data_IF_885679415795
#
_entry.id   IF_885679415795
#
_cell.length_a   1.000
_cell.length_b   1.000
_cell.length_c   1.000
_cell.angle_alpha   90.00
_cell.angle_beta   90.00
_cell.angle_gamma   90.00
#
_symmetry.space_group_name_H-M   'P 1'
#
loop_
_entity.id
_entity.type
_entity.pdbx_description
1 polymer ?
#
# COMPACT_ATOMS: atom_id res chain seq x y z
N UNK A 1 -22.22 -6.38 -28.98
CA UNK A 1 -21.06 -6.95 -29.04
C UNK A 1 -20.53 -5.64 -29.02
N UNK A 2 -19.61 -4.81 -28.22
CA UNK A 2 -19.30 -3.38 -27.93
C UNK A 2 -18.12 -3.81 -27.35
N UNK A 3 -17.19 -3.80 -28.46
CA UNK A 3 -15.65 -3.70 -27.89
C UNK A 3 -15.23 -2.67 -27.24
N UNK A 4 -15.38 -2.18 -25.79
CA UNK A 4 -14.72 -1.36 -25.47
C UNK A 4 -13.35 -1.56 -25.45
N UNK A 5 -12.72 -0.84 -26.37
CA UNK A 5 -11.79 -0.54 -26.80
C UNK A 5 -10.53 -0.02 -25.00
N UNK A 6 -10.24 -0.59 -23.97
CA UNK A 6 -9.41 -0.07 -22.85
C UNK A 6 -8.24 0.44 -23.96
N UNK A 7 -9.02 2.69 -23.63
CA UNK A 7 -7.93 3.11 -23.38
C UNK A 7 -7.12 2.73 -22.89
N UNK A 8 -5.40 2.98 -23.32
CA UNK A 8 -4.29 2.68 -22.85
C UNK A 8 -4.14 3.56 -22.13
N UNK A 9 -4.35 4.01 -20.77
CA UNK A 9 -3.47 5.63 -20.34
C UNK A 9 -2.19 5.73 -20.76
N UNK A 10 -2.10 6.80 -21.39
CA UNK A 10 -0.99 7.44 -22.40
C UNK A 10 0.41 7.22 -21.48
N UNK A 11 1.27 6.06 -21.65
CA UNK A 11 2.67 6.94 -20.87
C UNK A 11 3.01 7.74 -21.09
N UNK A 12 3.29 9.40 -20.05
CA UNK A 12 4.25 10.38 -20.37
C UNK A 12 5.85 9.86 -19.70
N UNK A 13 6.27 10.90 -20.21
CA UNK A 13 8.07 10.89 -20.50
C UNK A 13 8.44 11.76 -18.90
N UNK A 14 9.67 11.89 -18.46
CA UNK A 14 10.35 12.69 -17.32
C UNK A 14 10.23 14.57 -17.86
N UNK A 15 10.03 14.69 -18.80
CA UNK A 15 9.95 16.01 -19.66
C UNK A 15 8.03 16.69 -19.43
N UNK A 16 7.30 15.60 -18.97
CA UNK A 16 5.99 15.92 -19.25
C UNK A 16 5.71 16.16 -17.46
N UNK A 17 6.21 15.76 -16.82
CA UNK A 17 6.21 16.15 -15.08
C UNK A 17 6.94 17.52 -14.86
N UNK A 18 7.59 18.27 -15.90
CA UNK A 18 8.34 19.76 -15.27
C UNK A 18 6.70 20.32 -15.55
N UNK A 19 6.45 20.41 -16.51
CA UNK A 19 5.47 21.32 -17.27
C UNK A 19 3.91 20.91 -16.16
N UNK A 20 3.83 19.63 -15.46
CA UNK A 20 2.72 19.17 -14.35
C UNK A 20 2.39 19.78 -13.71
N UNK A 21 1.47 19.80 -13.07
CA UNK A 21 0.89 20.44 -11.04
C UNK A 21 1.37 19.50 -10.55
N UNK A 22 1.98 19.79 -9.66
CA UNK A 22 2.39 18.69 -8.82
C UNK A 22 2.51 18.84 -6.90
N UNK A 23 1.56 18.05 -6.39
CA UNK A 23 1.53 18.00 -4.99
C UNK A 23 2.83 16.88 -3.95
N UNK A 24 3.52 17.64 -3.30
CA UNK A 24 4.21 16.75 -2.55
C UNK A 24 3.09 15.58 -1.81
N UNK A 25 3.43 14.55 -1.80
CA UNK A 25 2.64 13.46 -0.70
C UNK A 25 3.78 12.80 0.30
N UNK A 26 4.28 12.53 -0.07
CA UNK A 26 5.49 12.01 0.36
C UNK A 26 7.15 12.48 0.45
N UNK A 27 7.96 13.39 0.70
CA UNK A 27 9.06 13.32 0.57
C UNK A 27 10.08 12.20 0.91
N UNK A 28 9.58 11.58 1.55
CA UNK A 28 10.82 10.18 1.66
C UNK A 28 12.17 11.18 2.33
N UNK A 29 13.06 9.57 2.75
CA UNK A 29 13.85 10.48 3.15
C UNK A 29 14.77 8.49 3.30
N UNK A 30 16.08 8.85 2.77
CA UNK A 30 17.20 8.00 2.84
C UNK A 30 17.23 7.27 1.67
N UNK A 31 16.49 5.91 1.67
CA UNK A 31 15.96 4.92 0.96
C UNK A 31 14.66 4.80 0.90
N UNK A 32 13.88 5.60 0.76
CA UNK A 32 12.34 6.05 0.06
C UNK A 32 12.09 6.90 -0.84
N UNK A 33 11.30 6.31 -1.65
CA UNK A 33 11.17 7.26 -3.13
C UNK A 33 10.29 8.73 -2.97
N UNK A 34 10.98 9.67 -3.38
CA UNK A 34 9.95 11.22 -3.27
C UNK A 34 8.30 10.60 -3.65
N UNK A 35 7.31 10.98 -3.64
CA UNK A 35 5.83 10.50 -3.82
C UNK A 35 5.36 11.98 -3.91
N UNK A 36 4.65 12.38 -5.15
CA UNK A 36 4.37 13.08 -5.76
C UNK A 36 2.92 12.92 -6.25
N UNK A 37 1.75 13.87 -5.98
CA UNK A 37 0.48 13.73 -6.60
C UNK A 37 0.40 14.39 -7.78
N UNK A 38 0.54 14.11 -9.49
CA UNK A 38 0.90 14.50 -10.81
C UNK A 38 -0.36 14.48 -11.51
N UNK A 39 -0.92 15.94 -12.51
CA UNK A 39 -1.77 15.82 -13.04
C UNK A 39 -1.75 16.32 -14.43
N UNK A 40 -1.58 14.87 -15.40
CA UNK A 40 -1.73 15.13 -16.73
C UNK A 40 -2.44 14.88 -17.89
N UNK A 41 -2.44 15.27 -18.71
CA UNK A 41 -3.72 15.31 -19.45
C UNK A 41 -5.17 15.01 -18.98
N UNK A 42 -5.69 16.21 -17.70
CA UNK A 42 -7.43 15.58 -16.94
C UNK A 42 -6.75 14.48 -15.62
N UNK A 43 -6.17 13.99 -16.07
CA UNK A 43 -5.65 12.82 -15.07
C UNK A 43 -5.08 12.94 -14.06
N UNK A 44 -5.20 11.82 -12.66
CA UNK A 44 -4.53 12.06 -11.53
C UNK A 44 -3.48 10.74 -11.58
N UNK A 45 -1.92 10.93 -10.99
CA UNK A 45 -1.28 10.10 -11.51
C UNK A 45 -0.60 9.80 -9.84
N UNK A 46 0.11 8.91 -9.38
CA UNK A 46 0.79 8.97 -8.13
C UNK A 46 2.64 8.47 -8.75
N UNK A 47 3.10 9.35 -8.39
CA UNK A 47 4.56 8.88 -9.89
C UNK A 47 5.44 8.96 -7.87
N UNK A 48 6.62 8.14 -8.22
CA UNK A 48 7.38 7.56 -6.84
C UNK A 48 8.97 7.79 -7.89
N UNK A 49 9.56 8.74 -7.36
CA UNK A 49 11.11 9.12 -7.82
C UNK A 49 12.22 8.66 -6.57
N UNK A 50 12.88 8.12 -7.63
CA UNK A 50 14.36 7.78 -6.69
C UNK A 50 15.81 8.56 -7.39
N UNK A 51 15.17 9.56 -8.44
CA UNK A 51 16.47 10.30 -8.90
C UNK A 51 17.17 11.63 -7.75
N UNK A 52 16.19 11.80 -6.69
CA UNK A 52 16.66 12.99 -6.10
C UNK A 52 17.54 12.52 -5.25
N UNK A 53 17.64 10.71 -4.84
CA UNK A 53 18.45 9.93 -3.87
C UNK A 53 19.78 9.83 -4.51
N UNK A 54 20.95 9.19 -3.21
CA UNK A 54 22.22 9.45 -3.53
C UNK A 54 22.19 7.80 -4.45
N UNK A 55 23.60 8.53 -5.02
CA UNK A 55 23.72 7.83 -6.41
C UNK A 55 23.74 6.21 -5.82
N UNK A 56 23.94 5.71 -5.31
CA UNK A 56 24.06 4.04 -4.50
C UNK A 56 22.71 3.72 -4.74
N UNK A 57 21.60 4.74 -4.08
CA UNK A 57 20.51 3.99 -3.92
C UNK A 57 19.55 4.22 -4.79
N UNK A 58 19.87 5.60 -5.87
CA UNK A 58 19.37 4.94 -6.86
C UNK A 58 18.97 4.29 -7.90
N UNK A 59 20.46 3.78 -8.09
CA UNK A 59 21.17 2.98 -9.00
C UNK A 59 21.23 1.42 -8.45
N UNK A 60 21.07 1.22 -7.19
CA UNK A 60 20.36 0.01 -6.97
C UNK A 60 19.15 -0.69 -6.44
N UNK A 61 19.32 -0.08 -5.07
CA UNK A 61 17.90 -0.39 -4.24
C UNK A 61 16.88 0.12 -4.26
N UNK A 62 16.96 1.72 -5.07
CA UNK A 62 15.70 1.79 -6.04
C UNK A 62 15.52 1.33 -7.37
N UNK A 63 16.43 1.21 -7.70
CA UNK A 63 15.96 -0.08 -9.11
C UNK A 63 15.02 -0.95 -8.58
N UNK A 64 15.60 -1.54 -7.70
CA UNK A 64 15.61 -2.90 -7.48
C UNK A 64 13.51 -2.66 -6.76
N UNK A 65 13.24 -1.83 -6.16
CA UNK A 65 12.23 -1.24 -5.01
C UNK A 65 11.39 -1.11 -6.17
N UNK A 66 11.30 -0.22 -7.51
CA UNK A 66 9.94 0.28 -8.16
C UNK A 66 10.16 -0.84 -9.29
N UNK A 67 11.19 -1.65 -9.73
CA UNK A 67 11.04 -3.33 -10.29
C UNK A 67 9.98 -3.86 -9.63
N UNK A 68 9.89 -4.28 -8.38
CA UNK A 68 9.41 -4.71 -7.65
C UNK A 68 7.83 -4.28 -7.35
N UNK A 69 7.49 -3.31 -7.17
CA UNK A 69 6.21 -2.62 -7.37
C UNK A 69 5.31 -2.57 -8.61
N UNK A 70 6.31 -2.10 -9.68
CA UNK A 70 5.90 -1.93 -10.68
C UNK A 70 4.97 -3.82 -11.41
N UNK A 71 6.27 -4.50 -10.88
CA UNK A 71 5.63 -5.93 -11.35
C UNK A 71 4.33 -6.79 -10.63
N UNK A 72 4.29 -5.85 -9.51
CA UNK A 72 3.17 -5.97 -8.32
C UNK A 72 1.89 -5.36 -8.99
N UNK A 73 2.19 -4.04 -9.08
CA UNK A 73 1.29 -3.16 -9.79
C UNK A 73 0.27 -3.46 -11.52
N UNK A 74 1.43 -4.65 -12.24
CA UNK A 74 1.11 -4.79 -13.46
C UNK A 74 0.40 -6.70 -13.06
N UNK A 75 0.62 -7.38 -12.23
CA UNK A 75 -0.44 -8.33 -11.96
C UNK A 75 -1.30 -8.19 -11.03
N UNK A 76 -1.95 -6.96 -10.54
CA UNK A 76 -3.00 -6.26 -9.88
C UNK A 76 -3.98 -5.48 -10.95
N UNK A 77 -3.39 -5.55 -12.70
CA UNK A 77 -4.54 -4.73 -13.13
C UNK A 77 -6.01 -5.34 -13.07
N UNK A 78 -6.88 -4.54 -13.07
CA UNK A 78 -8.00 -4.76 -13.13
C UNK A 78 -8.50 -5.01 -11.76
N UNK A 79 -7.88 -5.26 -10.63
CA UNK A 79 -8.57 -4.81 -9.10
C UNK A 79 -8.68 -3.49 -8.89
N UNK A 80 -10.18 -3.45 -8.72
CA UNK A 80 -10.43 -2.00 -8.01
C UNK A 80 -10.01 -1.88 -6.60
N UNK A 81 -9.70 -0.70 -6.18
CA UNK A 81 -9.11 -0.28 -4.98
C UNK A 81 -7.83 -0.56 -4.99
N UNK A 82 -6.89 -0.98 -5.80
CA UNK A 82 -5.73 -0.40 -6.38
C UNK A 82 -5.34 0.37 -7.40
N UNK A 83 -3.96 1.10 -7.17
CA UNK A 83 -3.17 1.36 -8.49
C UNK A 83 -2.88 0.82 -9.72
N UNK A 84 -4.00 1.64 -10.47
CA UNK A 84 -4.21 1.25 -12.00
C UNK A 84 -3.16 1.42 -12.76
N UNK A 85 -3.21 1.21 -14.05
CA UNK A 85 -2.10 1.55 -15.41
C UNK A 85 -0.96 2.12 -15.53
N UNK A 86 0.07 1.15 -14.08
CA UNK A 86 1.25 1.59 -13.25
C UNK A 86 2.24 1.07 -14.59
N UNK A 87 2.99 2.49 -14.86
CA UNK A 87 4.16 2.31 -16.12
C UNK A 87 4.97 2.95 -15.56
N UNK A 88 6.41 2.41 -16.35
CA UNK A 88 7.67 2.64 -16.00
C UNK A 88 7.96 4.50 -16.41
N UNK A 89 8.23 5.33 -15.76
CA UNK A 89 8.72 6.51 -16.84
C UNK A 89 10.29 6.20 -17.21
N UNK A 90 11.26 6.27 -16.47
CA UNK A 90 12.47 5.86 -16.52
C UNK A 90 13.04 5.02 -15.46
N UNK A 91 14.58 4.95 -15.58
CA UNK A 91 15.09 3.68 -14.40
C UNK A 91 15.14 4.21 -13.42
N UNK A 92 14.46 5.50 -12.68
CA UNK A 92 14.62 5.64 -11.35
C UNK A 92 12.80 6.00 -11.16
N UNK A 93 12.01 6.52 -12.11
CA UNK A 93 10.95 6.23 -12.02
C UNK A 93 9.61 5.83 -12.14
N UNK A 94 8.68 5.61 -11.69
CA UNK A 94 7.38 4.98 -12.13
C UNK A 94 5.83 5.88 -12.04
N UNK A 95 4.86 5.70 -12.56
CA UNK A 95 3.74 5.90 -12.14
C UNK A 95 2.57 5.12 -12.11
N UNK A 96 1.41 5.29 -11.46
CA UNK A 96 0.14 4.57 -10.98
C UNK A 96 -0.71 5.43 -11.12
N UNK A 97 -1.92 5.02 -11.47
CA UNK A 97 -3.24 5.82 -11.26
C UNK A 97 -3.22 6.31 -9.53
N UNK A 98 -3.67 7.76 -9.48
CA UNK A 98 -3.47 8.17 -8.23
C UNK A 98 -5.19 7.61 -7.60
N UNK A 99 -5.07 6.91 -6.57
CA UNK A 99 -6.07 6.20 -5.60
C UNK A 99 -6.70 7.34 -5.14
N UNK A 100 -7.97 7.78 -5.57
CA UNK A 100 -8.55 8.96 -4.49
C UNK A 100 -9.20 8.70 -3.05
N UNK A 101 -8.23 8.27 -2.16
CA UNK A 101 -8.81 7.90 -0.81
C UNK A 101 -8.19 8.69 0.44
N UNK A 102 -9.04 8.36 1.31
CA UNK A 102 -8.43 8.79 2.86
C UNK A 102 -7.72 7.97 3.72
N UNK A 103 -6.28 7.84 3.76
CA UNK A 103 -6.02 6.90 4.56
C UNK A 103 -6.42 6.55 6.03
N UNK A 104 -6.66 5.10 6.15
CA UNK A 104 -7.11 5.28 7.80
C UNK A 104 -6.73 5.15 8.44
N UNK A 105 -5.34 5.78 9.19
CA UNK A 105 -4.66 6.11 9.79
C UNK A 105 -5.11 8.07 10.05
N UNK A 106 -5.76 8.21 9.26
CA UNK A 106 -6.37 10.24 8.97
C UNK A 106 -7.74 9.85 9.51
N UNK A 107 -8.56 8.95 9.08
CA UNK A 107 -10.05 8.99 9.37
C UNK A 107 -10.26 8.54 10.92
N UNK A 108 -11.50 8.97 10.93
CA UNK A 108 -12.38 8.21 12.29
C UNK A 108 -12.67 7.33 12.00
N UNK A 109 -12.21 6.81 12.95
CA UNK A 109 -12.55 5.10 13.33
C UNK A 109 -14.26 4.71 13.42
N UNK A 110 -15.36 5.38 13.97
CA UNK A 110 -16.50 5.61 14.04
C UNK A 110 -16.95 5.19 12.43
N UNK A 111 -16.61 5.62 11.31
CA UNK A 111 -16.61 5.14 9.65
C UNK A 111 -16.39 4.21 9.69
N UNK A 112 -15.80 3.28 10.25
CA UNK A 112 -14.66 1.87 9.81
C UNK A 112 -15.99 0.85 10.54
N UNK A 113 -16.79 0.44 9.17
CA UNK A 113 -18.06 -0.63 10.51
C UNK A 113 -17.80 -2.10 9.62
N UNK A 114 -18.22 -3.17 10.21
CA UNK A 114 -17.87 -4.25 9.72
C UNK A 114 -17.69 -4.55 8.64
N UNK A 115 -19.16 -4.11 7.81
CA UNK A 115 -18.85 -4.51 6.51
C UNK A 115 -17.87 -4.18 5.31
N UNK A 116 -17.29 -2.80 5.76
CA UNK A 116 -15.81 -2.24 4.85
C UNK A 116 -14.78 -2.96 5.36
N UNK A 117 -15.25 -3.30 6.91
CA UNK A 117 -13.62 -4.80 6.99
C UNK A 117 -13.66 -5.79 6.43
N UNK A 118 -15.01 -6.98 6.20
CA UNK A 118 -14.90 -7.24 5.41
C UNK A 118 -14.50 -7.07 3.48
N UNK A 119 -15.09 -5.86 2.96
CA UNK A 119 -14.77 -5.83 1.93
C UNK A 119 -13.43 -5.20 2.03
N UNK A 120 -12.38 -4.98 2.65
CA UNK A 120 -11.04 -5.18 2.53
C UNK A 120 -10.42 -6.47 2.86
N UNK A 121 -11.10 -7.44 4.04
CA UNK A 121 -10.68 -8.44 3.44
C UNK A 121 -10.39 -9.04 2.20
N UNK A 122 -12.14 -9.24 1.46
CA UNK A 122 -12.39 -9.57 -0.01
C UNK A 122 -11.20 -8.96 -0.75
N UNK A 123 -11.00 -7.29 -0.93
CA UNK A 123 -9.70 -6.67 -1.47
C UNK A 123 -8.69 -7.38 -1.33
N UNK A 124 -8.08 -7.39 -0.23
CA UNK A 124 -6.81 -8.35 -0.17
C UNK A 124 -6.67 -9.53 -0.29
N UNK A 125 -7.65 -10.42 -0.42
CA UNK A 125 -7.75 -11.87 -1.14
C UNK A 125 -7.61 -11.63 -2.43
N UNK A 126 -8.24 -10.50 -3.10
CA UNK A 126 -8.19 -10.39 -4.56
C UNK A 126 -6.98 -10.50 -4.82
N UNK A 127 -5.87 -9.57 -3.96
CA UNK A 127 -4.57 -9.49 -4.27
C UNK A 127 -3.59 -10.34 -3.92
N UNK A 128 -4.29 -11.19 -3.54
CA UNK A 128 -3.04 -12.63 -2.91
C UNK A 128 -3.87 -13.53 -4.24
N UNK A 129 -5.01 -13.51 -4.81
CA UNK A 129 -5.55 -14.60 -5.53
C UNK A 129 -4.39 -14.10 -7.06
N UNK A 130 -3.89 -12.74 -7.23
CA UNK A 130 -2.99 -12.94 -8.19
C UNK A 130 -1.49 -13.00 -7.99
N UNK A 131 -1.73 -13.62 -6.65
CA UNK A 131 0.36 -14.30 -6.16
C UNK A 131 0.86 -13.10 -5.96
N UNK A 132 0.22 -11.96 -5.31
CA UNK A 132 0.93 -11.16 -4.68
C UNK A 132 0.53 -11.06 -3.22
N UNK A 133 1.55 -10.62 -2.06
CA UNK A 133 0.96 -10.45 -0.80
C UNK A 133 1.66 -8.63 -0.58
N UNK A 134 1.01 -8.31 0.04
CA UNK A 134 1.30 -6.87 0.27
C UNK A 134 2.06 -6.88 1.49
N UNK A 135 2.20 -7.20 2.75
CA UNK A 135 3.28 -7.20 4.03
C UNK A 135 3.12 -6.18 4.39
N UNK A 136 2.46 -4.84 4.30
CA UNK A 136 2.63 -3.75 4.90
C UNK A 136 1.43 -2.93 5.36
N UNK A 137 0.26 -4.08 5.25
CA UNK A 137 -1.07 -3.93 5.74
C UNK A 137 -1.35 -3.77 7.18
N UNK A 138 -0.66 -3.79 8.04
CA UNK A 138 -0.46 -4.18 9.61
C UNK A 138 -0.51 -2.43 10.17
N UNK A 139 0.06 -1.40 9.73
CA UNK A 139 -0.17 -0.28 9.47
C UNK A 139 -1.47 0.73 9.28
N UNK A 140 -1.88 1.46 9.23
CA UNK A 140 -3.21 2.10 8.71
C UNK A 140 -3.15 2.78 7.74
N UNK A 141 -1.52 2.74 7.57
CA UNK A 141 -1.10 4.34 6.45
C UNK A 141 -1.50 3.92 5.06
N UNK A 142 -1.10 2.76 4.70
CA UNK A 142 -1.43 2.42 3.27
C UNK A 142 -2.65 1.81 2.85
N UNK A 143 -3.65 1.59 3.93
CA UNK A 143 -5.31 1.68 3.71
C UNK A 143 -5.92 2.96 3.75
N UNK A 144 -7.04 2.69 2.32
CA UNK A 144 -7.44 4.15 2.17
C UNK A 144 -8.98 3.10 2.38
N UNK A 145 -9.90 4.16 2.87
CA UNK A 145 -11.58 4.32 2.73
C UNK A 145 -11.53 5.50 1.40
N UNK A 146 -12.32 4.95 0.46
CA UNK A 146 -12.50 5.27 -1.13
C UNK A 146 -13.97 6.39 -0.74
N UNK A 147 -14.15 7.53 -1.99
CA UNK A 147 -14.86 8.29 -1.52
C UNK A 147 -16.38 7.16 -1.69
N UNK A 148 -16.67 6.35 -2.48
CA UNK A 148 -17.93 5.39 -2.46
C UNK A 148 -18.08 4.57 -0.85
N UNK A 149 -16.87 4.92 0.03
CA UNK A 149 -17.00 4.02 1.20
C UNK A 149 -16.38 2.87 0.96
N UNK A 150 -15.83 2.42 0.29
CA UNK A 150 -15.08 0.95 -0.27
C UNK A 150 -13.37 1.28 -0.15
N UNK A 151 -12.91 0.17 0.15
CA UNK A 151 -11.21 -0.08 0.73
C UNK A 151 -10.42 0.39 -0.22
N UNK A 152 -9.35 0.84 -0.59
CA UNK A 152 -8.37 0.58 -0.98
C UNK A 152 -6.82 0.01 -0.39
N UNK A 153 -6.03 0.07 -1.26
CA UNK A 153 -4.61 -0.58 -1.09
C UNK A 153 -3.58 0.32 -1.93
N UNK A 154 -2.77 1.05 -0.86
CA UNK A 154 -1.65 1.94 -1.44
C UNK A 154 -0.32 1.33 -1.30
N UNK A 155 0.90 1.62 -2.23
CA UNK A 155 2.45 1.54 -1.65
C UNK A 155 2.65 -0.02 -1.22
N UNK A 156 2.47 -1.09 -2.62
CA UNK A 156 3.03 -1.98 -2.93
C UNK A 156 4.71 -1.88 -3.20
N UNK A 157 5.64 -1.39 -2.59
CA UNK A 157 6.95 -1.16 -2.18
C UNK A 157 7.39 -2.48 -1.83
N UNK A 158 6.74 -2.89 -0.41
CA UNK A 158 7.07 -4.13 0.04
C UNK A 158 6.47 -5.11 -0.17
N UNK A 159 5.68 -5.40 -1.41
CA UNK A 159 5.18 -6.53 -1.97
C UNK A 159 6.06 -7.25 -2.09
N UNK A 160 5.13 -8.98 -2.52
CA UNK A 160 6.21 -10.18 -2.21
C UNK A 160 5.27 -11.02 -3.48
N UNK A 161 5.74 -10.94 -5.20
CA UNK A 161 5.19 -12.21 -5.74
C UNK A 161 5.43 -13.42 -5.09
N UNK A 162 4.35 -14.48 -4.56
CA UNK A 162 4.17 -15.51 -4.11
C UNK A 162 3.93 -16.83 -5.02
N UNK A 163 3.65 -16.20 -7.06
CA UNK A 163 3.39 -17.34 -7.61
C UNK A 163 4.29 -18.00 -8.37
N UNK A 164 5.55 -18.41 -7.77
CA UNK A 164 6.83 -18.68 -7.64
C UNK A 164 7.02 -19.97 -6.28
N UNK A 165 6.71 -19.65 -5.62
CA UNK A 165 6.90 -20.11 -3.77
C UNK A 165 5.88 -21.46 -4.11
N UNK A 166 6.57 -22.67 -3.08
CA UNK A 166 5.48 -23.60 -2.55
C UNK A 166 4.70 -23.20 -1.96
N UNK A 167 3.00 -23.84 -2.13
CA UNK A 167 2.17 -23.64 -1.79
C UNK A 167 2.08 -23.43 -0.36
N UNK A 168 2.73 -24.06 0.89
CA UNK A 168 2.89 -24.04 1.76
C UNK A 168 3.55 -22.64 2.31
N UNK A 169 4.43 -21.98 1.46
CA UNK A 169 4.97 -21.36 2.11
C UNK A 169 4.37 -19.67 1.66
N UNK A 170 3.45 -19.61 0.36
CA UNK A 170 2.60 -19.09 -0.29
C UNK A 170 1.52 -18.64 1.19
N UNK A 171 0.73 -19.96 1.50
CA UNK A 171 -0.48 -19.46 2.68
C UNK A 171 0.31 -19.11 3.47
N UNK A 172 1.38 -19.25 4.12
CA UNK A 172 1.73 -18.52 5.31
C UNK A 172 1.87 -16.82 5.07
N UNK A 173 2.56 -16.61 4.13
CA UNK A 173 2.35 -15.12 3.82
C UNK A 173 1.45 -14.40 3.76
N UNK A 174 0.89 -15.10 2.83
CA UNK A 174 -1.22 -14.48 2.67
C UNK A 174 -1.71 -14.80 4.27
N UNK A 175 -1.65 -15.46 5.27
CA UNK A 175 -2.11 -15.81 6.62
C UNK A 175 -1.31 -14.53 7.10
N UNK A 176 0.10 -13.96 7.05
CA UNK A 176 1.00 -13.58 7.64
C UNK A 176 0.29 -11.74 7.09
N UNK A 177 -0.04 -11.65 6.21
CA UNK A 177 -0.46 -10.02 5.47
C UNK A 177 -2.18 -10.06 5.85
N UNK A 178 -2.70 -11.15 6.22
CA UNK A 178 -4.35 -10.92 6.31
C UNK A 178 -4.15 -10.66 7.99
N UNK A 179 -3.65 -11.14 8.56
CA UNK A 179 -3.42 -10.45 10.22
C UNK A 179 -3.04 -9.24 10.13
N UNK A 180 -2.72 -8.78 9.47
CA UNK A 180 -2.90 -6.90 9.82
C UNK A 180 -4.37 -6.60 9.32
N UNK A 181 -4.82 -6.89 8.20
CA UNK A 181 -6.20 -6.76 8.43
C UNK A 181 -7.01 -7.33 9.74
N UNK A 182 -6.86 -8.56 10.57
CA UNK A 182 -7.40 -9.24 11.80
C UNK A 182 -7.02 -8.12 12.53
N UNK A 183 -5.95 -7.41 12.71
CA UNK A 183 -5.60 -6.41 13.99
C UNK A 183 -6.39 -5.29 13.60
N UNK A 184 -7.64 -4.77 12.77
CA UNK A 184 -8.65 -3.76 13.37
C UNK A 184 -9.26 -4.34 13.28
N UNK A 185 -10.21 -5.65 12.68
CA UNK A 185 -10.88 -6.41 13.19
C UNK A 185 -11.16 -6.23 15.58
N UNK A 186 -9.86 -6.65 15.26
CA UNK A 186 -9.53 -6.71 17.30
C UNK A 186 -9.60 -5.26 17.22
N UNK A 187 -9.04 -4.45 17.06
CA UNK A 187 -8.93 -3.03 17.11
C UNK A 187 -10.46 -2.06 17.35
N UNK A 188 -10.77 -2.19 16.53
CA UNK A 188 -11.99 -1.39 15.65
C UNK A 188 -13.52 -1.67 15.97
N UNK A 189 -13.48 -3.23 15.43
CA UNK A 189 -14.81 -3.86 15.42
C UNK A 189 -14.80 -5.26 16.24
N UNK A 190 -14.33 -5.50 18.05
CA UNK A 190 -13.86 -6.65 18.75
C UNK A 190 -14.80 -7.40 18.84
N UNK A 191 -16.33 -6.66 19.19
CA UNK A 191 -17.86 -7.53 18.99
C UNK A 191 -18.51 -7.49 17.73
N UNK A 192 -17.76 -7.42 16.91
CA UNK A 192 -18.54 -8.17 15.62
C UNK A 192 -17.64 -8.73 14.86
N UNK A 193 -16.05 -8.84 15.48
CA UNK A 193 -15.47 -9.75 15.48
C UNK A 193 -15.62 -11.66 15.57
N UNK A 194 -15.60 -12.42 14.51
CA UNK A 194 -16.31 -13.74 15.02
C UNK A 194 -14.96 -14.59 15.42
N UNK A 195 -15.36 -15.64 15.96
CA UNK A 195 -14.47 -16.51 16.66
C UNK A 195 -13.14 -16.89 15.25
N UNK A 196 -13.26 -17.49 14.10
CA UNK A 196 -12.93 -17.95 13.35
C UNK A 196 -11.85 -16.99 13.11
N UNK A 197 -12.33 -15.73 12.44
CA UNK A 197 -11.31 -14.47 12.34
C UNK A 197 -10.40 -14.47 13.52
N UNK A 198 -10.60 -13.99 15.03
CA UNK A 198 -10.03 -13.81 16.19
C UNK A 198 -9.02 -15.17 15.93
N UNK A 199 -9.09 -16.47 16.09
CA UNK A 199 -8.45 -17.26 15.86
C UNK A 199 -7.06 -17.37 15.01
N UNK A 200 -7.54 -17.34 13.17
CA UNK A 200 -7.02 -16.84 12.57
C UNK A 200 -5.92 -15.62 12.65
N UNK A 201 -6.13 -14.24 13.59
CA UNK A 201 -5.60 -13.37 14.15
C UNK A 201 -4.46 -13.71 15.45
N UNK A 202 -5.28 -14.89 16.07
CA UNK A 202 -3.87 -15.31 17.14
C UNK A 202 -3.04 -16.08 16.63
N UNK A 203 -3.22 -17.34 15.86
CA UNK A 203 -2.53 -17.95 15.05
C UNK A 203 -1.21 -17.38 14.32
N UNK A 204 -1.71 -16.26 13.49
CA UNK A 204 -0.88 -15.50 12.84
C UNK A 204 0.50 -14.66 13.83
N UNK A 205 -0.18 -14.02 14.70
CA UNK A 205 0.27 -13.80 15.91
C UNK A 205 1.51 -14.68 16.43
N UNK A 206 1.22 -15.57 16.77
CA UNK A 206 2.35 -16.77 17.33
C UNK A 206 3.29 -16.80 16.51
N UNK A 207 3.28 -17.24 14.81
CA UNK A 207 3.88 -17.10 13.72
C UNK A 207 4.89 -15.88 13.73
N UNK A 208 4.71 -14.58 14.15
CA UNK A 208 5.14 -13.15 14.43
C UNK A 208 6.12 -13.58 15.61
N UNK A 209 5.57 -14.02 16.72
CA UNK A 209 7.05 -14.48 18.10
C UNK A 209 8.11 -15.48 17.60
N UNK A 210 7.85 -15.90 16.58
CA UNK A 210 9.06 -16.85 16.19
C UNK A 210 9.41 -15.96 15.02
N UNK A 211 9.27 -14.88 14.73
CA UNK A 211 9.94 -14.32 13.23
C UNK A 211 10.29 -12.98 13.78
N UNK A 212 10.12 -12.32 15.56
CA UNK A 212 11.11 -11.47 15.88
C UNK A 212 12.48 -12.45 16.11
N UNK A 213 13.84 -11.94 15.65
CA UNK A 213 14.66 -12.79 15.79
C UNK A 213 14.83 -11.36 17.15
N UNK A 214 15.34 -11.81 18.80
CA UNK A 214 15.89 -11.43 19.54
C UNK A 214 16.73 -9.67 19.06
N UNK A 215 15.95 -8.63 18.75
CA UNK A 215 16.44 -7.54 18.87
C UNK A 215 17.12 -7.10 17.10
N UNK A 216 16.32 -6.80 16.33
CA UNK A 216 16.69 -5.78 15.31
C UNK A 216 15.27 -5.55 14.43
N UNK A 217 14.48 -4.33 15.49
CA UNK A 217 13.97 -3.33 14.82
C UNK A 217 13.55 -2.14 15.27
N UNK A 218 14.34 -2.03 16.30
CA UNK A 218 14.19 -0.39 16.78
C UNK A 218 13.41 0.50 15.91
N UNK A 219 12.57 1.36 15.66
CA UNK A 219 11.91 2.74 16.33
C UNK A 219 10.64 2.72 16.49
N UNK A 220 10.77 3.12 17.85
CA UNK A 220 9.79 3.51 18.08
C UNK A 220 9.50 4.58 17.90
N UNK A 221 7.91 4.70 17.27
CA UNK A 221 7.32 6.30 17.03
C UNK A 221 6.80 7.21 18.64
N UNK A 222 7.81 7.92 18.84
CA UNK A 222 7.71 8.58 19.90
C UNK A 222 6.37 9.56 19.89
N UNK A 223 5.43 9.27 20.07
CA UNK A 223 4.32 10.45 20.06
C UNK A 223 4.85 11.78 20.70
N UNK A 224 4.50 12.90 19.82
CA UNK A 224 4.40 13.60 20.59
C UNK A 224 3.61 14.12 21.16
N UNK A 225 3.44 14.27 22.21
CA UNK A 225 2.69 14.90 23.62
C UNK A 225 2.75 16.46 22.84
N UNK A 226 1.47 16.96 23.14
CA UNK A 226 0.71 18.12 22.49
C UNK A 226 1.02 19.00 24.50
N UNK A 227 2.61 20.21 24.17
CA UNK A 227 2.13 20.92 25.23
C UNK A 227 1.11 21.54 25.26
N UNK A 228 0.39 21.78 26.39
CA UNK A 228 -1.00 22.86 26.35
C UNK A 228 -0.45 24.14 26.87
N UNK A 229 -0.15 25.33 26.00
CA UNK A 229 -0.11 26.21 26.35
C UNK A 229 -1.42 26.66 27.41
N UNK A 230 -1.16 26.91 28.64
CA UNK A 230 -1.70 28.03 29.63
C UNK A 230 -0.74 28.63 29.42
N UNK A 231 -1.18 30.30 29.30
CA UNK A 231 -1.08 31.35 29.84
C UNK A 231 -1.93 31.96 30.28
N UNK A 232 -1.59 32.54 31.67
CA UNK A 232 -2.26 33.17 32.42
C UNK A 232 -3.07 34.68 32.01
#
# INVERSE_FOLDING_TARGET
MNRIVAANARAFARADLIRAERTLLRDGRWANARVERVAIAGEEWTVKDFASRSWWVRNTLGRLLLRRELRALQRLRGISGTPADAFRIDAHAIAARFVPGRSLAKIDRALITPCYLEHLEALLEAVHSRGVVHLDTRGAGNLLMLPDGTPGIIDFQASVSTSWMPSRMRRLLEELDMAGVYKKWAAWQPQAMDGERRARFERSNRWRKLWLPRGYFGLSKRRRASRRETSS
#
